data_IF_016111971110
#
_entry.id   IF_016111971110
#
_cell.length_a   1.000
_cell.length_b   1.000
_cell.length_c   1.000
_cell.angle_alpha   90.00
_cell.angle_beta   90.00
_cell.angle_gamma   90.00
#
_symmetry.space_group_name_H-M   'P 1'
#
loop_
_entity.id
_entity.type
_entity.pdbx_description
1 polymer ?
#
# COMPACT_ATOMS: atom_id res chain seq x y z
N UNK A 1 -1.35 -18.80 -4.35
CA UNK A 1 -2.10 -18.68 -6.09
C UNK A 1 -2.64 -17.03 -6.25
N UNK A 2 -2.17 -16.46 -7.11
CA UNK A 2 -2.77 -15.38 -7.60
C UNK A 2 -4.26 -15.34 -8.07
N UNK A 3 -4.89 -14.46 -7.91
CA UNK A 3 -5.96 -13.98 -9.00
C UNK A 3 -6.30 -12.80 -9.58
N UNK A 4 -6.98 -12.97 -10.90
CA UNK A 4 -7.67 -11.58 -11.38
C UNK A 4 -8.59 -11.10 -11.32
N UNK A 5 -8.47 -9.80 -11.23
CA UNK A 5 -9.79 -8.79 -10.74
C UNK A 5 -9.60 -7.69 -12.71
N UNK A 6 -10.75 -7.89 -12.86
CA UNK A 6 -11.03 -7.20 -13.93
C UNK A 6 -11.59 -5.91 -13.25
N UNK A 7 -11.03 -4.59 -14.19
CA UNK A 7 -11.85 -3.30 -13.55
C UNK A 7 -12.00 -2.78 -15.12
N UNK A 8 -12.83 -1.91 -15.65
CA UNK A 8 -13.42 -1.45 -16.87
C UNK A 8 -13.37 0.05 -16.63
N UNK A 9 -11.96 0.63 -17.11
CA UNK A 9 -11.81 2.62 -17.22
C UNK A 9 -12.40 3.04 -18.35
N UNK A 10 -12.85 3.80 -18.56
CA UNK A 10 -13.09 5.01 -19.45
C UNK A 10 -11.77 5.17 -20.20
N UNK A 11 -11.85 4.68 -21.56
CA UNK A 11 -10.78 5.60 -22.35
C UNK A 11 -10.20 7.09 -22.48
N UNK A 12 -11.16 7.92 -22.23
CA UNK A 12 -11.23 9.07 -21.87
C UNK A 12 -10.10 9.76 -20.89
N UNK A 13 -10.15 8.78 -19.50
CA UNK A 13 -9.72 8.87 -18.44
C UNK A 13 -8.43 8.63 -18.49
N UNK A 14 -8.16 7.71 -19.40
CA UNK A 14 -6.46 7.08 -19.34
C UNK A 14 -6.06 7.71 -20.21
N UNK A 15 -6.47 8.60 -21.22
CA UNK A 15 -5.97 9.42 -22.05
C UNK A 15 -5.64 10.98 -21.26
N UNK A 16 -6.76 11.36 -20.43
CA UNK A 16 -6.63 12.61 -19.34
C UNK A 16 -5.58 12.03 -18.55
N UNK A 17 -5.37 11.39 -17.86
CA UNK A 17 -3.93 10.70 -17.16
C UNK A 17 -2.58 11.14 -17.68
N UNK A 18 -2.59 10.67 -19.08
CA UNK A 18 -1.86 10.08 -20.04
C UNK A 18 -0.92 8.66 -19.65
N UNK A 19 -1.89 7.96 -19.01
CA UNK A 19 -1.16 6.24 -18.82
C UNK A 19 -1.68 5.59 -19.69
N UNK A 20 -0.99 4.27 -19.50
CA UNK A 20 -1.31 3.23 -20.24
C UNK A 20 -2.24 2.22 -19.01
N UNK A 21 -3.02 1.24 -19.46
CA UNK A 21 -4.08 0.48 -18.55
C UNK A 21 -2.87 -0.63 -17.65
N UNK A 22 -1.87 -0.62 -17.67
CA UNK A 22 -0.92 -1.27 -16.83
C UNK A 22 -0.35 -0.27 -15.55
N UNK A 23 0.13 1.18 -16.04
CA UNK A 23 0.33 2.04 -15.37
C UNK A 23 -0.92 2.34 -14.14
N UNK A 24 -1.89 2.50 -14.83
CA UNK A 24 -3.20 3.19 -13.92
C UNK A 24 -3.34 1.47 -12.93
N UNK A 25 -3.01 0.29 -13.82
CA UNK A 25 -3.58 -0.47 -12.84
C UNK A 25 -2.73 -0.74 -11.55
N UNK A 26 -1.42 -0.64 -11.58
CA UNK A 26 -0.26 -0.71 -11.17
C UNK A 26 -0.72 0.67 -9.88
N UNK A 27 -1.02 1.74 -10.60
CA UNK A 27 -1.42 2.85 -9.34
C UNK A 27 -2.68 2.09 -8.21
N UNK A 28 -3.66 1.69 -8.64
CA UNK A 28 -4.38 1.15 -8.34
C UNK A 28 -4.37 0.29 -7.05
N UNK A 29 -2.91 -0.45 -7.34
CA UNK A 29 -2.78 -1.74 -6.58
C UNK A 29 -2.08 -0.83 -5.21
N UNK A 30 -1.17 0.20 -5.59
CA UNK A 30 -0.43 0.98 -4.26
C UNK A 30 -1.64 1.48 -3.48
N UNK A 31 -2.40 2.36 -4.31
CA UNK A 31 -3.61 3.11 -3.45
C UNK A 31 -4.36 2.49 -2.78
N UNK A 32 -4.35 0.83 -3.42
CA UNK A 32 -5.55 -0.37 -2.69
C UNK A 32 -4.59 -0.97 -1.74
N UNK A 33 -3.43 -0.80 -1.50
CA UNK A 33 -2.30 -1.04 -0.52
C UNK A 33 -2.45 -0.58 0.15
N UNK A 34 -2.13 1.22 0.19
CA UNK A 34 -1.81 2.12 1.22
C UNK A 34 -2.96 2.13 2.35
N UNK A 35 -4.70 2.30 1.45
CA UNK A 35 -5.47 2.28 1.67
C UNK A 35 -5.80 1.42 2.78
N UNK A 36 -5.70 -0.03 2.54
CA UNK A 36 -6.28 -1.32 2.88
C UNK A 36 -4.84 -1.46 4.66
N UNK A 37 -4.14 -0.91 3.85
CA UNK A 37 -2.97 -0.95 5.36
C UNK A 37 -3.60 0.04 6.56
N UNK A 38 -3.68 1.26 6.06
CA UNK A 38 -3.95 2.49 6.77
C UNK A 38 -5.38 1.95 7.54
N UNK A 39 -6.39 1.21 7.11
CA UNK A 39 -7.67 0.72 7.99
C UNK A 39 -7.14 -0.31 8.49
N UNK A 40 -5.95 -0.98 8.61
CA UNK A 40 -5.45 -2.25 9.62
C UNK A 40 -6.59 -3.53 9.02
N UNK A 41 -7.09 -3.31 7.75
CA UNK A 41 -7.60 -4.77 6.65
C UNK A 41 -6.30 -5.56 5.93
N UNK A 42 -5.65 -4.81 5.85
CA UNK A 42 -4.13 -5.81 5.21
C UNK A 42 -2.59 -5.25 6.45
N UNK A 43 -1.84 -6.87 6.86
CA UNK A 43 -0.90 -6.23 7.56
C UNK A 43 -0.09 -5.65 6.33
N UNK A 44 1.24 -5.39 7.09
CA UNK A 44 2.34 -4.33 6.16
C UNK A 44 2.93 -5.54 5.15
N UNK A 45 3.04 -6.96 5.40
CA UNK A 45 3.22 -7.39 4.56
C UNK A 45 2.93 -8.19 3.56
N UNK A 46 1.17 -8.32 3.78
CA UNK A 46 0.21 -8.41 2.87
C UNK A 46 -0.48 -7.09 1.83
N UNK A 47 -0.06 -5.86 2.55
CA UNK A 47 -0.24 -4.79 1.62
C UNK A 47 1.09 -4.52 0.73
N UNK A 48 2.37 -4.66 1.41
CA UNK A 48 3.68 -5.27 0.03
C UNK A 48 3.27 -5.87 -0.52
N UNK A 49 2.73 -7.13 -0.55
CA UNK A 49 2.99 -8.12 -1.76
C UNK A 49 1.46 -7.63 -2.44
N UNK A 50 0.24 -6.74 -1.80
CA UNK A 50 -0.38 -6.40 -3.21
C UNK A 50 0.35 -4.80 -4.04
N UNK A 51 0.66 -4.75 -3.02
CA UNK A 51 1.75 -3.23 -3.63
C UNK A 51 3.09 -3.68 -5.09
N UNK A 52 2.96 -5.08 -4.93
CA UNK A 52 3.87 -5.72 -5.55
C UNK A 52 5.31 -5.09 -5.42
N UNK A 53 5.82 -5.60 -4.40
CA UNK A 53 7.24 -4.47 -3.97
C UNK A 53 7.78 -5.58 -2.39
N UNK A 54 8.83 -5.41 -2.58
CA UNK A 54 9.07 -6.02 -0.86
C UNK A 54 8.54 -5.20 0.20
N UNK A 55 8.83 -5.59 1.38
CA UNK A 55 8.07 -4.84 2.70
C UNK A 55 8.75 -3.67 2.76
N UNK A 56 10.09 -3.78 3.09
CA UNK A 56 11.02 -2.18 3.00
C UNK A 56 10.70 -1.48 2.40
N UNK A 57 11.09 -1.64 0.91
CA UNK A 57 10.27 -0.79 -0.13
C UNK A 57 8.73 -0.31 0.38
N UNK A 58 8.11 -1.03 1.03
CA UNK A 58 6.56 -0.32 0.94
C UNK A 58 6.59 0.44 2.30
N UNK A 59 7.09 0.36 3.36
CA UNK A 59 7.40 0.61 4.28
C UNK A 59 8.00 2.25 3.81
N UNK A 60 8.81 2.49 3.05
CA UNK A 60 9.44 3.62 2.46
C UNK A 60 8.25 4.02 1.43
N UNK A 61 7.76 3.81 0.92
CA UNK A 61 6.61 4.24 0.12
C UNK A 61 5.61 4.56 0.82
N UNK A 62 5.32 3.98 1.94
CA UNK A 62 4.22 4.83 3.45
C UNK A 62 4.64 6.20 3.61
N UNK A 63 5.68 5.50 4.24
CA UNK A 63 6.65 7.01 4.77
C UNK A 63 6.84 8.53 3.59
N UNK A 64 6.66 7.83 2.14
CA UNK A 64 6.66 9.03 1.14
C UNK A 64 5.19 9.45 1.23
N UNK A 65 4.43 8.68 1.51
CA UNK A 65 2.95 9.26 1.45
C UNK A 65 2.66 9.95 2.64
N UNK A 66 3.62 9.80 3.68
CA UNK A 66 2.98 10.51 4.82
C UNK A 66 1.70 9.64 6.08
N UNK A 67 2.03 8.16 5.33
CA UNK A 67 1.44 7.25 6.33
C UNK A 67 2.28 6.75 7.36
N UNK A 68 2.01 6.78 8.64
CA UNK A 68 3.11 6.52 10.04
C UNK A 68 3.11 4.73 10.17
N UNK A 69 3.97 3.99 10.26
CA UNK A 69 3.90 3.00 10.36
C UNK A 69 3.40 2.75 12.21
N UNK A 70 3.67 3.72 12.57
CA UNK A 70 3.87 3.76 14.15
C UNK A 70 2.34 4.16 14.08
N UNK A 71 1.27 5.17 13.77
CA UNK A 71 0.70 5.60 14.18
C UNK A 71 -0.66 4.76 15.00
N UNK A 72 -0.87 3.96 15.21
CA UNK A 72 -1.51 2.96 16.23
C UNK A 72 -0.72 2.33 17.03
N UNK A 73 0.50 2.41 16.77
CA UNK A 73 1.05 1.70 18.44
C UNK A 73 0.30 2.78 20.15
N UNK A 74 0.33 1.65 20.36
CA UNK A 74 -0.11 2.58 21.81
C UNK A 74 1.65 2.84 22.39
N UNK A 75 2.05 4.04 23.16
CA UNK A 75 2.75 4.08 23.06
C UNK A 75 3.73 3.36 24.28
N UNK A 76 2.76 2.56 24.76
CA UNK A 76 3.25 1.51 25.94
C UNK A 76 3.69 0.01 25.20
N UNK A 77 3.49 0.34 23.54
CA UNK A 77 3.53 -1.31 23.26
C UNK A 77 4.97 -0.81 22.44
N UNK A 78 4.85 0.41 21.55
CA UNK A 78 6.83 1.05 21.18
C UNK A 78 7.55 0.84 22.63
N UNK A 79 7.31 1.15 23.67
CA UNK A 79 8.14 0.59 24.60
C UNK A 79 9.09 -0.32 24.94
N UNK A 80 7.77 -1.15 25.15
CA UNK A 80 8.55 -2.67 25.24
C UNK A 80 9.00 -3.07 24.21
N UNK A 81 8.91 -2.88 23.26
CA UNK A 81 9.71 -3.29 21.74
C UNK A 81 10.70 -2.67 21.60
N UNK A 82 11.34 -1.48 22.31
CA UNK A 82 12.71 -1.12 21.98
C UNK A 82 13.19 -1.60 23.26
N UNK A 83 12.88 -2.14 24.30
CA UNK A 83 13.35 -2.33 25.48
C UNK A 83 13.92 -4.16 25.39
N UNK A 84 13.33 -4.64 24.44
CA UNK A 84 13.39 -6.07 23.84
C UNK A 84 14.28 -6.03 23.00
N UNK A 85 14.71 -4.92 22.08
CA UNK A 85 15.91 -4.79 21.02
C UNK A 85 17.24 -4.75 21.21
#
# INVERSE_FOLDING_TARGET
MNKVATINIPEEILFSLRESETEIAYEMKLYSAMHYYYHKKLSIGQAALLAEMPEETFIHYLSDNKISIFEHYDRDELLKDIANA
#
